data_IF_020328542774
#
_entry.id   IF_020328542774
#
_cell.length_a   1.000
_cell.length_b   1.000
_cell.length_c   1.000
_cell.angle_alpha   90.00
_cell.angle_beta   90.00
_cell.angle_gamma   90.00
#
_symmetry.space_group_name_H-M   'P 1'
#
loop_
_entity.id
_entity.type
_entity.pdbx_description
1 polymer ?
#
# COMPACT_ATOMS: atom_id res chain seq x y z
N UNK A 1 4.82 -15.97 -11.55
CA UNK A 1 5.57 -17.03 -10.88
C UNK A 1 4.69 -17.60 -9.44
N UNK A 2 4.50 -18.60 -9.72
CA UNK A 2 3.93 -19.41 -8.36
C UNK A 2 4.34 -18.92 -7.14
N UNK A 3 3.57 -18.63 -6.11
CA UNK A 3 3.82 -18.82 -4.63
C UNK A 3 4.65 -19.87 -4.14
N UNK A 4 5.64 -19.63 -3.72
CA UNK A 4 6.17 -20.99 -2.13
C UNK A 4 4.67 -21.16 -1.40
N UNK A 5 4.82 -22.49 -1.35
CA UNK A 5 3.03 -22.56 -0.82
C UNK A 5 3.35 -22.87 0.71
N UNK A 6 4.41 -22.49 1.06
CA UNK A 6 4.66 -22.12 2.85
C UNK A 6 3.99 -20.33 2.55
N UNK A 7 3.76 -20.20 1.25
CA UNK A 7 3.59 -18.37 1.61
C UNK A 7 2.11 -18.30 1.46
N UNK A 8 1.65 -19.12 0.45
CA UNK A 8 0.32 -19.07 0.01
C UNK A 8 -0.59 -19.76 1.18
N UNK A 9 -0.29 -20.71 2.38
CA UNK A 9 -1.50 -20.25 3.76
C UNK A 9 -1.32 -19.05 3.67
N UNK A 10 -0.66 -17.71 3.59
CA UNK A 10 -0.64 -16.30 4.28
C UNK A 10 -2.25 -15.71 3.59
N UNK A 11 -2.07 -16.25 2.02
CA UNK A 11 -3.32 -15.57 1.53
C UNK A 11 -4.36 -16.27 1.37
N UNK A 12 -4.57 -17.52 1.80
CA UNK A 12 -5.87 -18.07 2.19
C UNK A 12 -6.35 -17.61 3.37
N UNK A 13 -5.43 -17.15 4.76
CA UNK A 13 -6.27 -16.34 5.59
C UNK A 13 -6.41 -15.30 5.62
N UNK A 14 -5.55 -14.87 4.60
CA UNK A 14 -6.22 -13.16 4.14
C UNK A 14 -7.52 -13.29 3.37
N UNK A 15 -7.92 -14.10 2.72
CA UNK A 15 -9.17 -14.21 2.40
C UNK A 15 -10.14 -14.61 2.74
N UNK A 16 -10.44 -15.30 4.01
CA UNK A 16 -10.99 -15.26 4.89
C UNK A 16 -11.31 -14.57 6.02
N UNK A 17 -10.28 -13.54 6.40
CA UNK A 17 -10.33 -12.40 7.51
C UNK A 17 -11.56 -11.84 7.52
N UNK A 18 -11.75 -10.98 6.24
CA UNK A 18 -13.10 -9.75 5.96
C UNK A 18 -14.33 -10.39 6.82
N UNK A 19 -14.51 -12.04 6.45
CA UNK A 19 -15.18 -12.76 6.82
C UNK A 19 -16.06 -12.60 8.02
N UNK A 20 -14.25 -13.46 8.73
CA UNK A 20 -14.15 -13.46 10.42
C UNK A 20 -14.21 -12.36 10.75
N UNK A 21 -13.69 -11.22 10.60
CA UNK A 21 -14.02 -9.61 11.18
C UNK A 21 -15.55 -9.31 11.45
N UNK A 22 -15.73 -9.59 10.20
CA UNK A 22 -17.69 -9.38 10.38
C UNK A 22 -18.55 -10.09 11.10
N UNK A 23 -17.84 -11.37 11.10
CA UNK A 23 -18.96 -12.72 11.93
C UNK A 23 -18.57 -12.83 13.16
N UNK A 24 -17.40 -12.54 13.76
CA UNK A 24 -16.85 -12.23 14.96
C UNK A 24 -17.33 -10.31 15.67
N UNK A 25 -17.26 -9.51 14.82
CA UNK A 25 -17.29 -8.45 15.79
C UNK A 25 -17.05 -7.97 17.07
N UNK A 26 -15.98 -8.74 17.31
CA UNK A 26 -15.35 -8.86 18.87
C UNK A 26 -13.78 -9.27 18.43
N UNK A 27 -13.08 -8.18 18.34
CA UNK A 27 -11.55 -8.07 18.93
C UNK A 27 -10.65 -9.55 19.30
N UNK A 28 -11.03 -9.59 20.49
CA UNK A 28 -10.30 -11.11 21.21
C UNK A 28 -11.17 -12.67 20.29
N UNK A 29 -12.46 -12.30 20.15
CA UNK A 29 -12.65 -13.95 18.89
C UNK A 29 -11.89 -13.51 17.56
N UNK A 30 -12.04 -12.59 16.90
CA UNK A 30 -10.88 -12.77 15.84
C UNK A 30 -9.52 -12.59 16.18
N UNK A 31 -9.14 -12.21 17.01
CA UNK A 31 -7.18 -12.43 17.13
C UNK A 31 -7.18 -13.75 17.87
N UNK A 32 -8.44 -14.55 18.57
CA UNK A 32 -8.28 -15.81 18.70
C UNK A 32 -7.99 -17.36 17.98
N UNK A 33 -9.25 -16.42 16.70
CA UNK A 33 -9.22 -17.35 15.55
C UNK A 33 -7.67 -17.09 14.94
N UNK A 34 -7.37 -15.90 14.43
CA UNK A 34 -6.05 -15.42 13.53
C UNK A 34 -4.71 -16.24 14.16
N UNK A 35 -4.84 -16.04 15.43
CA UNK A 35 -3.66 -17.33 16.38
C UNK A 35 -4.32 -18.69 16.00
N UNK A 36 -4.66 -19.27 15.97
CA UNK A 36 -5.04 -20.40 15.62
C UNK A 36 -5.10 -20.92 14.35
N UNK A 37 -5.49 -20.16 13.59
CA UNK A 37 -5.07 -20.11 12.35
C UNK A 37 -3.29 -20.63 11.74
N UNK A 38 -2.87 -19.36 12.21
CA UNK A 38 -1.35 -19.61 12.39
C UNK A 38 -0.81 -20.47 12.94
N UNK A 39 -1.23 -20.72 14.02
CA UNK A 39 -0.61 -22.04 15.17
C UNK A 39 -0.88 -23.30 14.48
N UNK A 40 -1.55 -23.60 13.62
CA UNK A 40 -2.38 -24.79 12.77
C UNK A 40 -2.06 -25.34 11.13
N UNK A 41 -1.92 -23.92 10.65
CA UNK A 41 -1.50 -24.10 8.82
C UNK A 41 -0.28 -23.33 9.05
N UNK A 42 0.34 -22.90 9.04
CA UNK A 42 2.00 -22.05 9.11
C UNK A 42 2.96 -22.70 9.15
N UNK A 43 3.46 -23.60 8.42
CA UNK A 43 5.00 -24.07 8.86
C UNK A 43 6.08 -22.95 8.77
N UNK A 44 6.01 -22.26 10.54
CA UNK A 44 6.77 -21.32 10.26
C UNK A 44 8.18 -21.58 10.29
N UNK A 45 9.25 -22.53 10.37
CA UNK A 45 10.36 -22.81 10.07
C UNK A 45 10.43 -22.98 8.42
N UNK A 46 8.98 -23.18 7.68
CA UNK A 46 9.61 -23.43 5.94
C UNK A 46 9.62 -22.47 5.56
N UNK A 47 8.20 -21.14 6.30
CA UNK A 47 8.63 -19.71 5.66
C UNK A 47 9.21 -19.14 6.09
N UNK A 48 10.40 -19.06 7.28
CA UNK A 48 11.65 -18.20 7.69
C UNK A 48 12.07 -18.44 6.22
N UNK A 49 12.56 -20.26 6.13
CA UNK A 49 13.76 -20.50 5.38
C UNK A 49 13.52 -20.42 3.71
N UNK A 50 12.17 -20.22 3.34
CA UNK A 50 11.69 -20.06 1.73
C UNK A 50 11.71 -18.29 1.98
N UNK A 51 11.63 -17.49 2.78
CA UNK A 51 11.70 -16.09 3.08
C UNK A 51 13.33 -15.91 3.03
N UNK A 52 13.56 -16.59 3.45
CA UNK A 52 15.72 -16.29 3.38
C UNK A 52 16.20 -16.10 2.13
N UNK A 53 15.47 -17.71 1.26
CA UNK A 53 16.01 -17.84 -0.31
C UNK A 53 15.78 -16.72 -0.73
N UNK A 54 14.38 -16.29 -0.57
CA UNK A 54 14.29 -15.45 -1.88
C UNK A 54 14.34 -14.10 -1.35
N UNK A 55 14.42 -13.64 -0.44
CA UNK A 55 15.56 -11.73 -0.11
C UNK A 55 17.13 -12.42 -0.62
N UNK A 56 17.91 -13.65 -0.47
CA UNK A 56 19.01 -13.11 -0.95
C UNK A 56 19.03 -13.16 -2.80
N UNK A 57 18.23 -13.21 -3.24
CA UNK A 57 17.70 -13.12 -4.50
C UNK A 57 17.10 -12.13 -4.86
N UNK A 58 16.58 -11.26 -4.14
CA UNK A 58 15.46 -9.92 -4.18
C UNK A 58 14.15 -10.19 -5.22
N UNK A 59 13.60 -11.29 -4.78
CA UNK A 59 12.63 -11.38 -5.43
C UNK A 59 11.28 -11.03 -5.59
N UNK A 60 10.77 -10.71 -6.73
CA UNK A 60 9.41 -9.83 -6.91
C UNK A 60 8.03 -10.44 -6.27
N UNK A 61 7.97 -11.52 -5.92
CA UNK A 61 7.08 -12.51 -5.16
C UNK A 61 7.54 -11.72 -3.53
N UNK A 62 7.86 -11.43 -2.94
CA UNK A 62 8.22 -10.69 -1.99
C UNK A 62 7.21 -9.81 -1.55
N UNK A 63 7.52 -8.65 -2.64
CA UNK A 63 6.35 -7.72 -2.62
C UNK A 63 4.83 -8.27 -2.46
N UNK A 64 4.66 -9.15 -2.99
CA UNK A 64 3.21 -10.00 -3.45
C UNK A 64 3.05 -10.77 -2.11
N UNK A 65 4.06 -11.02 -1.18
CA UNK A 65 3.61 -11.64 0.04
C UNK A 65 3.68 -11.09 1.55
N UNK A 66 4.52 -10.01 1.22
CA UNK A 66 3.96 -8.80 1.65
C UNK A 66 2.60 -8.13 2.20
N UNK A 67 1.85 -8.06 1.48
CA UNK A 67 0.79 -7.61 1.37
C UNK A 67 -0.58 -8.87 2.20
N UNK A 68 -0.21 -9.62 2.19
CA UNK A 68 -1.43 -10.58 2.95
C UNK A 68 -0.67 -10.32 4.51
N UNK A 69 0.65 -10.57 4.80
CA UNK A 69 1.53 -9.75 6.46
C UNK A 69 0.53 -8.76 6.57
N UNK A 70 0.67 -7.65 5.94
CA UNK A 70 0.31 -6.51 6.13
C UNK A 70 -1.17 -6.03 6.56
N UNK A 71 -2.16 -6.68 5.61
CA UNK A 71 -3.37 -7.06 6.15
C UNK A 71 -3.87 -7.73 6.80
N UNK A 72 -2.97 -8.74 7.27
CA UNK A 72 -2.81 -9.96 8.75
C UNK A 72 -3.06 -8.65 10.03
N UNK A 73 -1.85 -8.26 9.64
CA UNK A 73 -1.13 -7.48 11.01
C UNK A 73 -2.42 -6.67 11.10
N UNK A 74 -2.98 -5.22 10.25
CA UNK A 74 -4.12 -4.59 10.69
C UNK A 74 -5.13 -4.87 11.14
N UNK A 75 -5.61 -6.10 10.51
CA UNK A 75 -6.79 -7.05 11.02
C UNK A 75 -6.54 -7.66 12.13
N UNK A 76 -5.05 -7.93 12.85
CA UNK A 76 -5.04 -8.28 14.20
C UNK A 76 -5.24 -7.30 15.43
N UNK A 77 -4.03 -6.07 14.59
CA UNK A 77 -3.90 -4.91 15.45
C UNK A 77 -5.90 -4.33 15.48
N UNK A 78 -6.95 -4.22 14.85
CA UNK A 78 -8.06 -3.70 14.71
C UNK A 78 -9.26 -4.75 15.46
N UNK A 79 -9.26 -6.03 14.59
CA UNK A 79 -10.41 -7.02 14.62
C UNK A 79 -11.64 -6.95 14.95
N UNK A 80 -11.55 -5.52 14.55
CA UNK A 80 -13.47 -5.07 13.83
C UNK A 80 -12.83 -4.06 13.18
N UNK A 81 -13.73 -3.45 12.42
CA UNK A 81 -13.59 -1.92 12.29
C UNK A 81 -13.34 -0.92 13.84
N UNK A 82 -12.75 -0.33 13.08
CA UNK A 82 -11.83 1.19 14.59
C UNK A 82 -12.72 1.86 15.23
N UNK A 83 -13.99 1.57 15.52
CA UNK A 83 -15.10 2.21 15.79
C UNK A 83 -15.17 2.81 17.20
N UNK A 84 -13.94 2.04 18.27
CA UNK A 84 -13.88 1.57 19.45
C UNK A 84 -13.14 2.67 20.37
N UNK A 85 -13.16 3.59 20.99
CA UNK A 85 -12.10 3.92 21.85
C UNK A 85 -11.08 3.13 22.12
N UNK A 86 -11.36 2.12 23.01
CA UNK A 86 -10.33 1.71 23.49
C UNK A 86 -9.15 0.91 22.46
N UNK A 87 -10.05 -0.04 21.67
CA UNK A 87 -8.58 -0.09 20.36
C UNK A 87 -7.86 0.98 20.10
N UNK A 88 -8.54 2.22 19.33
CA UNK A 88 -8.19 3.69 18.98
C UNK A 88 -6.93 3.93 20.17
N UNK A 89 -7.12 4.02 21.53
CA UNK A 89 -6.08 4.31 22.48
C UNK A 89 -5.15 2.96 22.90
N UNK A 90 -5.12 2.03 22.13
CA UNK A 90 -4.59 0.97 22.58
C UNK A 90 -2.95 1.34 21.99
N UNK A 91 -1.95 2.03 22.98
CA UNK A 91 -0.70 2.14 22.86
C UNK A 91 0.65 0.92 22.45
N UNK A 92 -0.04 -0.41 22.79
CA UNK A 92 0.65 -1.80 22.89
C UNK A 92 0.30 -2.76 22.73
N UNK A 93 0.82 -3.89 21.33
CA UNK A 93 -0.12 -5.16 21.19
C UNK A 93 1.23 -6.17 20.62
N UNK A 94 0.98 -7.59 20.94
CA UNK A 94 1.80 -8.50 20.82
C UNK A 94 1.31 -9.20 20.16
N UNK A 95 2.43 -9.22 18.62
CA UNK A 95 1.93 -10.21 17.59
C UNK A 95 1.35 -11.76 17.86
N UNK A 96 1.34 -12.52 17.17
CA UNK A 96 1.90 -13.84 17.28
C UNK A 96 3.15 -13.73 16.14
N UNK A 97 4.25 -14.41 16.63
CA UNK A 97 5.85 -14.83 15.60
C UNK A 97 5.30 -15.05 14.42
N UNK A 98 4.56 -16.01 14.00
CA UNK A 98 4.20 -16.12 13.10
C UNK A 98 3.80 -15.34 11.97
N UNK A 99 3.28 -14.31 12.24
CA UNK A 99 2.56 -13.17 11.44
C UNK A 99 3.98 -12.29 11.47
N UNK A 100 4.62 -12.11 12.61
CA UNK A 100 5.36 -10.52 12.98
C UNK A 100 6.54 -10.28 12.46
N UNK A 101 7.38 -12.08 12.74
CA UNK A 101 8.85 -12.12 12.50
C UNK A 101 8.91 -12.18 10.69
N UNK A 102 8.29 -12.90 9.67
CA UNK A 102 8.43 -12.55 8.23
C UNK A 102 7.86 -11.50 7.86
N UNK A 103 6.69 -10.76 8.85
CA UNK A 103 6.51 -9.02 8.23
C UNK A 103 7.38 -8.24 8.32
N UNK A 104 8.21 -7.88 10.12
CA UNK A 104 9.38 -7.34 10.14
C UNK A 104 10.84 -7.32 8.97
N UNK A 105 10.82 -9.16 8.79
CA UNK A 105 12.21 -9.03 8.12
C UNK A 105 11.79 -8.37 6.95
N UNK A 106 10.98 -8.91 6.17
CA UNK A 106 10.58 -8.26 4.72
C UNK A 106 10.22 -6.67 5.05
N UNK A 107 9.86 -6.12 5.60
CA UNK A 107 10.01 -5.08 5.81
C UNK A 107 11.21 -4.25 6.21
N UNK A 108 12.03 -4.88 7.04
CA UNK A 108 13.68 -4.30 7.34
C UNK A 108 14.27 -4.60 6.06
N UNK A 109 14.34 -5.73 5.21
CA UNK A 109 15.39 -5.58 3.89
C UNK A 109 14.38 -4.66 3.05
N UNK A 110 13.75 -4.10 2.88
CA UNK A 110 13.07 -2.83 1.94
C UNK A 110 13.16 -1.51 2.65
N UNK A 111 13.52 -1.58 3.80
CA UNK A 111 13.62 -0.44 4.91
C UNK A 111 12.55 0.19 4.87
N UNK A 112 11.33 -0.40 5.07
CA UNK A 112 10.03 0.15 5.47
C UNK A 112 9.59 0.21 6.76
N UNK A 113 8.88 0.87 7.36
CA UNK A 113 8.33 1.13 8.89
C UNK A 113 7.89 -0.20 9.25
N UNK A 114 8.18 -0.55 10.52
CA UNK A 114 7.51 -2.13 11.02
C UNK A 114 6.01 -1.31 11.18
N UNK A 115 5.23 -0.85 10.66
CA UNK A 115 3.61 -0.74 10.73
C UNK A 115 2.73 -1.49 9.81
N UNK A 116 1.78 -2.01 10.11
CA UNK A 116 0.94 -3.18 9.88
C UNK A 116 0.69 -2.55 8.40
N UNK A 117 0.12 -1.38 7.75
CA UNK A 117 0.06 -0.79 6.36
C UNK A 117 1.21 0.34 6.33
N UNK A 118 1.55 0.13 4.93
CA UNK A 118 2.27 1.26 4.17
C UNK A 118 1.95 1.56 2.55
N UNK A 119 1.50 2.68 2.00
CA UNK A 119 1.49 2.65 0.46
C UNK A 119 2.11 1.55 -0.01
N UNK A 120 3.19 1.05 -0.69
CA UNK A 120 3.60 0.65 -1.49
C UNK A 120 3.32 -0.90 -0.88
N UNK A 121 2.74 -1.23 0.25
CA UNK A 121 2.42 -2.53 0.68
C UNK A 121 0.67 -2.45 -0.06
N UNK A 122 -0.01 -1.58 -0.06
CA UNK A 122 -1.49 -1.30 -0.73
C UNK A 122 -1.08 -1.97 -2.05
N UNK A 123 -0.22 -0.96 -2.23
CA UNK A 123 0.17 -1.44 -4.03
C UNK A 123 0.55 -2.76 -4.17
N UNK A 124 1.15 -3.54 -3.49
CA UNK A 124 1.37 -4.86 -3.57
C UNK A 124 0.17 -5.80 -3.31
N UNK A 125 -0.70 -5.42 -2.75
CA UNK A 125 -2.04 -6.02 -3.19
C UNK A 125 -2.98 -5.49 -4.16
N UNK A 126 -2.46 -5.70 -5.52
CA UNK A 126 -3.34 -5.21 -6.61
C UNK A 126 -3.35 -6.56 -7.37
N UNK A 127 -4.49 -6.24 -8.20
CA UNK A 127 -4.45 -7.30 -9.34
C UNK A 127 -4.49 -6.97 -10.89
N UNK A 128 -3.10 -7.74 -11.64
CA UNK A 128 -3.18 -7.09 -12.96
C UNK A 128 -4.13 -8.00 -13.60
N UNK A 129 -3.95 -6.98 -14.77
CA UNK A 129 -4.73 -7.86 -16.10
C UNK A 129 -3.61 -7.52 -17.22
N UNK A 130 -3.08 -7.67 -18.20
CA UNK A 130 -1.81 -7.12 -18.92
C UNK A 130 -1.45 -5.89 -18.85
N UNK A 131 -0.81 -5.63 -17.90
CA UNK A 131 -0.21 -4.67 -16.88
C UNK A 131 -1.21 -3.60 -16.47
N UNK A 132 -2.39 -4.04 -16.48
CA UNK A 132 -3.42 -3.03 -15.79
C UNK A 132 -3.71 -3.54 -14.42
N UNK A 133 -3.62 -2.58 -13.62
CA UNK A 133 -4.36 -2.26 -12.26
C UNK A 133 -5.57 -2.54 -12.68
N UNK A 134 -6.66 -3.58 -12.22
CA UNK A 134 -7.95 -4.14 -12.22
C UNK A 134 -8.93 -3.88 -11.03
N UNK A 135 -7.95 -4.47 -9.75
CA UNK A 135 -8.38 -4.96 -8.42
C UNK A 135 -7.78 -4.99 -7.69
N UNK A 136 -8.24 -5.37 -6.39
CA UNK A 136 -7.42 -5.17 -5.09
C UNK A 136 -7.52 -6.85 -4.47
N UNK A 137 -7.17 -7.91 -4.21
CA UNK A 137 -7.13 -8.87 -4.05
C UNK A 137 -7.75 -8.73 -2.48
N UNK A 138 -7.25 -8.14 -1.56
CA UNK A 138 -7.37 -8.42 0.01
C UNK A 138 -8.22 -6.87 0.43
N UNK A 139 -9.05 -7.39 1.05
CA UNK A 139 -9.98 -5.38 1.71
C UNK A 139 -10.01 -6.04 3.29
N UNK A 140 -10.55 -4.76 3.96
CA UNK A 140 -10.44 -5.05 5.37
C UNK A 140 -12.25 -5.53 5.56
N UNK A 141 -13.06 -5.37 4.71
CA UNK A 141 -14.44 -5.25 5.09
C UNK A 141 -14.85 -6.80 3.93
N UNK A 142 -16.21 -7.52 4.63
CA UNK A 142 -17.08 -7.91 3.90
C UNK A 142 -18.28 -7.73 2.86
N UNK A 143 -19.02 -6.69 3.89
CA UNK A 143 -20.16 -5.73 2.89
C UNK A 143 -19.45 -5.21 1.57
N UNK A 144 -20.64 -6.10 0.59
CA UNK A 144 -20.26 -6.08 -0.71
C UNK A 144 -20.03 -4.07 -1.18
N UNK A 145 -21.18 -3.77 -0.84
CA UNK A 145 -21.11 -1.95 -0.58
C UNK A 145 -19.59 -1.27 -0.14
N UNK A 146 -18.96 -2.15 1.00
CA UNK A 146 -18.11 -1.41 1.30
C UNK A 146 -17.06 -1.81 0.81
N UNK A 147 -17.17 -2.82 0.31
CA UNK A 147 -15.59 -3.53 -0.11
C UNK A 147 -15.93 -3.01 -1.30
N UNK A 148 -16.34 -2.41 -2.72
CA UNK A 148 -16.28 -1.83 -3.37
C UNK A 148 -15.69 -0.09 -3.26
N UNK A 149 -16.37 0.12 -1.99
CA UNK A 149 -15.82 1.61 -1.70
C UNK A 149 -14.18 1.57 -1.75
N UNK A 150 -13.73 0.60 -0.91
CA UNK A 150 -12.50 0.43 0.07
C UNK A 150 -11.53 -0.23 -1.75
N UNK A 151 -12.17 -1.39 -2.47
CA UNK A 151 -11.20 -1.29 -3.79
C UNK A 151 -10.76 -0.53 -4.28
N UNK A 152 -12.13 0.85 -4.96
CA UNK A 152 -12.00 1.64 -5.34
C UNK A 152 -10.83 3.52 -4.88
N UNK A 153 -10.93 3.08 -3.15
CA UNK A 153 -10.03 3.78 -2.95
C UNK A 153 -8.89 3.73 -2.97
N UNK A 154 -8.00 2.17 -2.92
CA UNK A 154 -7.06 1.28 -3.17
C UNK A 154 -6.02 1.86 -4.22
N UNK A 155 -7.08 1.65 -5.28
CA UNK A 155 -7.29 1.66 -6.98
C UNK A 155 -6.61 2.66 -7.10
N UNK A 156 -7.45 3.80 -6.82
CA UNK A 156 -7.56 5.48 -7.38
C UNK A 156 -5.73 5.67 -7.06
N UNK A 157 -5.05 5.29 -6.05
CA UNK A 157 -3.62 5.74 -5.75
C UNK A 157 -3.01 4.76 -6.51
N UNK A 158 -3.44 4.02 -6.86
CA UNK A 158 -1.85 3.46 -7.94
C UNK A 158 -2.60 3.81 -9.55
N UNK A 159 -3.70 3.96 -9.57
CA UNK A 159 -3.75 4.56 -11.21
C UNK A 159 -3.27 6.08 -11.13
N UNK A 160 -3.49 6.73 -9.92
CA UNK A 160 -2.46 7.77 -9.94
C UNK A 160 -0.98 7.49 -10.55
N UNK A 161 -0.02 6.89 -9.58
CA UNK A 161 0.83 6.36 -9.71
C UNK A 161 1.22 6.25 -10.86
N UNK A 162 0.69 5.36 -11.62
CA UNK A 162 1.06 4.94 -12.89
C UNK A 162 0.61 6.05 -14.14
N UNK A 163 -0.21 6.49 -13.10
CA UNK A 163 0.24 8.34 -14.54
C UNK A 163 0.57 9.23 -14.22
N UNK A 164 1.36 9.57 -13.10
CA UNK A 164 2.10 10.27 -12.51
C UNK A 164 3.92 9.98 -13.40
N UNK A 165 4.03 8.40 -13.43
CA UNK A 165 5.67 8.07 -13.91
C UNK A 165 5.68 8.78 -15.11
N UNK A 166 4.99 9.35 -15.92
CA UNK A 166 5.97 9.96 -17.05
C UNK A 166 6.36 11.23 -16.91
N UNK A 167 5.59 11.83 -15.71
CA UNK A 167 6.25 13.31 -14.66
C UNK A 167 7.40 13.33 -14.51
N UNK A 168 7.57 11.98 -13.50
CA UNK A 168 8.98 11.75 -13.11
C UNK A 168 10.66 11.62 -14.23
N UNK A 169 10.26 11.31 -14.75
CA UNK A 169 11.33 11.13 -16.13
C UNK A 169 11.82 12.42 -17.05
N UNK A 170 10.16 13.35 -16.74
CA UNK A 170 9.98 15.05 -17.50
C UNK A 170 11.07 15.53 -16.30
N UNK A 171 10.42 15.19 -15.27
CA UNK A 171 11.54 16.10 -14.14
C UNK A 171 12.72 15.74 -13.86
N UNK A 172 13.24 14.51 -14.03
CA UNK A 172 14.58 14.01 -14.10
C UNK A 172 15.70 14.98 -15.59
N UNK A 173 14.55 15.12 -16.67
CA UNK A 173 15.34 15.34 -17.66
C UNK A 173 15.44 16.70 -17.46
N UNK A 174 14.31 17.90 -16.90
CA UNK A 174 14.45 18.88 -16.53
C UNK A 174 15.63 19.49 -15.80
N UNK A 175 15.90 18.79 -14.78
CA UNK A 175 16.88 18.73 -13.71
C UNK A 175 18.10 18.72 -14.94
N UNK A 176 18.25 17.87 -15.70
CA UNK A 176 19.55 17.03 -16.15
C UNK A 176 20.07 18.48 -17.28
N UNK A 177 18.94 19.04 -17.77
CA UNK A 177 19.05 20.12 -18.71
C UNK A 177 19.23 21.65 -18.04
N UNK A 178 18.84 21.58 -17.18
CA UNK A 178 18.97 22.80 -15.87
C UNK A 178 20.68 22.75 -15.56
N UNK A 179 21.13 22.11 -15.44
CA UNK A 179 22.33 22.00 -15.15
C UNK A 179 23.56 21.94 -16.44
N UNK A 180 22.65 21.44 -17.83
CA UNK A 180 23.75 21.62 -18.69
C UNK A 180 23.97 22.93 -18.94
N UNK A 181 22.72 23.93 -18.62
CA UNK A 181 22.32 24.98 -19.56
C UNK A 181 23.16 26.03 -18.64
N UNK A 182 23.77 25.50 -17.45
CA UNK A 182 24.47 26.47 -16.44
C UNK A 182 25.71 26.03 -17.15
N UNK A 183 26.37 25.13 -17.79
CA UNK A 183 27.53 25.28 -17.58
C UNK A 183 27.84 25.81 -19.09
N UNK A 184 27.04 25.99 -20.20
CA UNK A 184 27.32 25.92 -21.38
C UNK A 184 26.16 27.47 -21.81
N UNK A 185 26.72 28.29 -22.16
CA UNK A 185 26.45 29.93 -22.53
C UNK A 185 25.76 29.78 -23.67
N UNK A 186 26.24 29.20 -25.17
CA UNK A 186 26.17 29.06 -26.43
C UNK A 186 24.60 29.09 -26.62
N UNK A 187 24.11 27.63 -25.49
CA UNK A 187 22.80 26.67 -26.48
C UNK A 187 21.39 27.35 -25.26
N UNK A 188 21.87 28.50 -24.40
CA UNK A 188 21.13 28.64 -23.42
C UNK A 188 19.40 28.82 -23.91
N UNK A 189 18.92 29.27 -25.03
CA UNK A 189 17.93 29.65 -25.38
C UNK A 189 17.07 28.30 -25.80
N UNK A 190 17.63 27.43 -26.27
CA UNK A 190 17.43 26.29 -26.40
C UNK A 190 17.04 25.51 -25.86
N UNK A 191 17.73 25.61 -24.97
CA UNK A 191 17.71 24.68 -23.43
C UNK A 191 16.33 25.13 -22.29
N UNK A 192 16.35 26.54 -22.77
CA UNK A 192 15.00 26.78 -22.37
C UNK A 192 13.76 26.58 -22.58
N UNK A 193 13.90 26.62 -23.85
CA UNK A 193 12.69 26.18 -24.63
C UNK A 193 11.95 24.81 -24.44
N UNK A 194 13.06 23.67 -24.40
CA UNK A 194 13.44 22.53 -23.89
C UNK A 194 12.38 22.07 -22.99
N UNK A 195 13.47 23.00 -21.76
CA UNK A 195 12.84 22.66 -20.28
C UNK A 195 11.43 23.32 -20.21
N UNK A 196 10.91 24.14 -21.03
CA UNK A 196 9.48 24.75 -20.74
C UNK A 196 8.78 23.83 -21.50
N UNK A 197 8.85 22.88 -22.17
CA UNK A 197 8.41 22.18 -22.73
C UNK A 197 7.81 20.64 -21.78
N UNK A 198 9.24 20.73 -21.25
CA UNK A 198 8.98 19.27 -20.28
C UNK A 198 7.98 19.96 -19.15
N UNK A 199 8.16 21.37 -18.84
CA UNK A 199 7.18 21.76 -17.57
C UNK A 199 5.74 21.57 -18.59
N UNK A 200 5.56 21.78 -19.34
CA UNK A 200 4.20 21.90 -19.79
C UNK A 200 3.66 20.32 -19.88
N UNK A 201 4.57 19.06 -20.09
CA UNK A 201 4.16 18.02 -20.26
C UNK A 201 4.17 17.20 -18.23
N UNK A 202 5.16 18.22 -17.75
CA UNK A 202 4.51 17.85 -15.89
C UNK A 202 3.49 17.86 -15.80
N UNK A 203 2.62 19.07 -16.41
CA UNK A 203 1.31 19.97 -15.97
C UNK A 203 0.77 19.39 -16.44
N UNK A 204 0.31 18.75 -17.59
CA UNK A 204 -0.23 17.61 -18.34
C UNK A 204 -0.49 15.96 -17.41
N UNK A 205 0.46 16.00 -17.02
CA UNK A 205 0.58 14.84 -16.09
C UNK A 205 -0.30 15.09 -14.85
N UNK A 206 -0.18 16.14 -14.39
CA UNK A 206 -0.64 16.44 -13.60
C UNK A 206 -2.37 16.54 -13.48
N UNK A 207 -2.75 17.01 -14.47
CA UNK A 207 -3.83 17.25 -14.82
C UNK A 207 -4.64 15.97 -14.74
N UNK A 208 -4.03 15.23 -15.55
CA UNK A 208 -4.67 13.83 -15.58
C UNK A 208 -4.72 13.18 -14.24
N UNK A 209 -3.79 12.93 -12.85
CA UNK A 209 -3.44 12.85 -11.74
C UNK A 209 -5.01 13.05 -11.36
N UNK A 210 -5.32 14.24 -11.34
CA UNK A 210 -6.67 14.66 -10.65
C UNK A 210 -7.92 14.10 -11.69
N UNK A 211 -7.46 14.16 -12.59
CA UNK A 211 -8.45 12.76 -13.33
C UNK A 211 -9.36 11.74 -12.88
N UNK A 212 -8.05 11.06 -12.63
CA UNK A 212 -8.20 10.18 -11.60
C UNK A 212 -8.78 9.99 -10.54
N UNK A 213 -7.96 11.03 -9.36
CA UNK A 213 -8.90 11.10 -8.33
C UNK A 213 -10.48 11.18 -8.28
N UNK A 214 -10.93 12.34 -9.57
CA UNK A 214 -12.49 12.69 -9.50
C UNK A 214 -13.03 11.73 -10.31
N UNK A 215 -12.55 10.74 -10.90
CA UNK A 215 -13.50 9.50 -11.17
C UNK A 215 -13.59 9.01 -10.22
N UNK A 216 -12.62 8.48 -9.36
CA UNK A 216 -12.86 6.96 -8.38
C UNK A 216 -13.58 7.96 -6.92
N UNK A 217 -13.53 9.50 -7.00
CA UNK A 217 -14.08 9.98 -5.44
C UNK A 217 -14.82 10.00 -6.06
N UNK A 218 -16.43 10.13 -6.80
CA UNK A 218 -17.52 10.08 -7.21
C UNK A 218 -18.43 9.17 -6.28
N UNK A 219 -19.72 9.25 -5.88
CA UNK A 219 -20.21 8.11 -5.22
C UNK A 219 -20.73 6.66 -5.48
N UNK A 220 -20.44 6.88 -7.02
CA UNK A 220 -20.35 5.94 -7.75
C UNK A 220 -19.48 4.60 -7.67
N UNK A 221 -18.31 5.48 -7.17
CA UNK A 221 -16.54 4.90 -6.66
C UNK A 221 -16.54 4.99 -5.45
N UNK A 222 -16.20 5.82 -4.96
CA UNK A 222 -16.08 5.73 -2.99
C UNK A 222 -17.31 6.65 -2.64
N UNK A 223 -17.54 5.79 -2.03
CA UNK A 223 -18.79 6.34 -0.73
C UNK A 223 -19.09 7.22 0.09
N UNK A 224 -18.95 8.26 -0.06
CA UNK A 224 -18.49 8.99 1.23
C UNK A 224 -19.61 9.15 2.45
N UNK A 225 -20.37 8.36 2.91
CA UNK A 225 -21.20 7.91 3.28
C UNK A 225 -20.13 6.77 4.50
N UNK A 226 -19.44 5.81 3.86
CA UNK A 226 -19.03 4.47 4.11
C UNK A 226 -17.05 4.54 3.87
N UNK A 227 -17.09 6.08 3.62
CA UNK A 227 -15.22 5.92 3.56
C UNK A 227 -14.80 6.43 4.86
N UNK A 228 -15.45 7.47 5.86
CA UNK A 228 -14.89 8.02 6.83
C UNK A 228 -14.46 6.22 8.10
N UNK A 229 -15.56 5.84 7.99
CA UNK A 229 -15.99 4.81 8.85
C UNK A 229 -15.33 3.40 8.81
N UNK A 230 -15.43 3.41 7.39
CA UNK A 230 -15.33 1.80 7.24
C UNK A 230 -13.72 1.79 6.18
N UNK A 231 -13.25 2.58 5.34
CA UNK A 231 -12.18 2.89 4.64
C UNK A 231 -11.41 3.54 5.02
N UNK A 232 -10.99 4.63 5.79
CA UNK A 232 -10.18 5.55 5.86
C UNK A 232 -9.48 5.13 7.54
N UNK A 233 -10.13 4.68 8.08
CA UNK A 233 -9.83 4.21 9.77
C UNK A 233 -8.98 3.32 9.52
N UNK A 234 -8.80 1.86 8.32
CA UNK A 234 -8.23 1.00 8.54
C UNK A 234 -7.09 0.86 8.47
N UNK A 235 -6.18 1.48 7.57
CA UNK A 235 -4.74 1.53 7.74
C UNK A 235 -4.09 2.63 8.45
N UNK A 236 -4.59 3.11 9.47
CA UNK A 236 -4.21 3.72 10.78
C UNK A 236 -3.44 2.95 11.71
N UNK A 237 -2.25 3.30 11.64
CA UNK A 237 -1.56 2.96 12.99
C UNK A 237 -0.53 3.62 14.12
N UNK A 238 -0.91 3.17 15.33
CA UNK A 238 -0.29 4.08 16.19
C UNK A 238 -0.24 3.05 17.29
N UNK A 239 0.19 1.75 17.28
CA UNK A 239 1.07 0.98 18.52
C UNK A 239 2.63 0.59 18.79
N UNK A 240 2.97 0.37 19.20
CA UNK A 240 4.06 -0.24 19.81
C UNK A 240 4.91 0.81 19.35
N UNK A 241 4.58 1.89 19.87
CA UNK A 241 5.39 3.23 19.82
C UNK A 241 5.82 3.74 18.15
N UNK A 242 5.14 3.24 17.56
CA UNK A 242 4.61 3.33 15.72
C UNK A 242 3.89 4.43 15.58
N UNK A 243 4.16 5.38 15.34
CA UNK A 243 2.83 6.74 14.90
C UNK A 243 2.27 6.99 13.08
N UNK A 244 1.61 7.29 13.16
CA UNK A 244 1.03 7.23 11.66
C UNK A 244 0.75 5.91 10.72
N UNK A 245 -0.07 5.72 10.38
CA UNK A 245 -0.79 4.66 9.39
C UNK A 245 -0.34 5.09 8.30
N UNK A 246 -0.74 4.41 6.73
CA UNK A 246 -0.67 4.06 5.56
C UNK A 246 -1.40 5.42 5.30
N UNK A 247 -0.60 6.21 4.39
CA UNK A 247 -0.95 7.88 4.29
C UNK A 247 -0.87 8.14 2.88
N UNK A 248 -1.64 8.97 2.24
CA UNK A 248 -1.34 9.39 0.92
C UNK A 248 -0.43 10.16 0.80
N UNK A 249 0.37 10.72 2.00
CA UNK A 249 1.51 11.32 1.74
C UNK A 249 3.10 10.59 1.65
N UNK A 250 2.77 8.77 1.13
CA UNK A 250 3.19 8.19 1.21
C UNK A 250 3.71 7.79 -0.22
N UNK A 251 2.79 9.21 -1.06
CA UNK A 251 2.49 8.63 -2.64
C UNK A 251 3.82 9.28 -3.45
N UNK A 252 4.51 8.59 -4.01
CA UNK A 252 5.87 9.35 -5.37
C UNK A 252 5.49 10.62 -5.76
N UNK A 253 3.62 10.49 -5.86
CA UNK A 253 3.02 11.92 -7.04
C UNK A 253 3.10 13.52 -6.54
N UNK A 254 3.15 13.18 -4.83
CA UNK A 254 2.78 14.35 -4.64
C UNK A 254 3.84 14.85 -3.97
N UNK A 255 4.82 13.70 -3.53
CA UNK A 255 6.46 13.77 -2.48
C UNK A 255 7.59 14.57 -4.03
N UNK A 256 7.91 13.99 -5.04
CA UNK A 256 8.43 14.19 -6.16
C UNK A 256 8.07 15.92 -6.73
N UNK A 257 6.77 16.10 -6.01
CA UNK A 257 5.95 17.50 -6.93
C UNK A 257 6.52 18.67 -6.08
N UNK A 258 6.21 18.34 -4.48
CA UNK A 258 7.05 19.27 -3.81
C UNK A 258 8.11 19.49 -3.99
N UNK A 259 8.84 18.31 -3.92
CA UNK A 259 10.71 18.59 -3.88
C UNK A 259 11.36 19.33 -5.11
N UNK A 260 10.03 18.56 -6.29
CA UNK A 260 10.98 19.66 -7.52
C UNK A 260 10.14 20.80 -8.00
N UNK A 261 9.18 21.48 -6.88
CA UNK A 261 8.89 22.72 -6.85
C UNK A 261 9.63 23.89 -5.60
N UNK A 262 9.95 23.20 -4.89
CA UNK A 262 10.58 23.65 -3.31
C UNK A 262 9.54 23.98 -2.79
#
# INVERSE_FOLDING_TARGET
EDWPKSFSVYQEIADEMPTKMAEFNDVQKFRAWLRQELDTKVDFGEVMRDLDDHLAHDDSILLGFAAPLSFLANAYRWGTVPSTEVERNRTHLEFPEQLWNPFEKINDFYGLVQRGNTFTLNVGNCIYEDDVPVDMRFCFNADPHIVKSEKNFFLSFLHMERTWKPALQMMADYLTLTESARESHDNAEQLLGQRVQLLKGIRKSLVAVSRVFHNYMKDNGVSVELWADYVQCMPAWNVNGVEGGASGGESMTFHSLDEFLG
#
